data_IF_764328483925
#
_entry.id   IF_764328483925
#
_cell.length_a   1.000
_cell.length_b   1.000
_cell.length_c   1.000
_cell.angle_alpha   90.00
_cell.angle_beta   90.00
_cell.angle_gamma   90.00
#
_symmetry.space_group_name_H-M   'P 1'
#
loop_
_entity.id
_entity.type
_entity.pdbx_description
1 polymer ?
#
# COMPACT_ATOMS: atom_id res chain seq x y z
N UNK A 1 -8.29 12.80 13.03
CA UNK A 1 -8.10 11.42 13.55
C UNK A 1 -8.16 10.19 12.18
N UNK A 2 -7.04 9.55 12.08
CA UNK A 2 -7.17 8.63 10.61
C UNK A 2 -8.15 7.70 10.19
N UNK A 3 -9.14 7.94 9.81
CA UNK A 3 -10.29 6.63 9.45
C UNK A 3 -9.59 5.59 7.88
N UNK A 4 -10.25 4.54 8.37
CA UNK A 4 -10.39 3.73 7.12
C UNK A 4 -10.89 4.03 6.06
N UNK A 5 -10.45 3.97 4.88
CA UNK A 5 -11.39 4.16 3.74
C UNK A 5 -12.41 3.52 3.72
N UNK A 6 -13.91 3.79 2.82
CA UNK A 6 -14.77 2.87 2.76
C UNK A 6 -14.44 1.64 2.03
N UNK A 7 -14.67 0.46 2.44
CA UNK A 7 -14.37 -0.60 1.85
C UNK A 7 -13.36 -1.71 2.18
N UNK A 8 -12.49 -0.83 3.11
CA UNK A 8 -11.12 -1.72 3.28
C UNK A 8 -11.13 -2.80 4.06
N UNK A 9 -11.75 -2.92 5.05
CA UNK A 9 -12.04 -4.57 5.86
C UNK A 9 -12.79 -5.68 4.97
N UNK A 10 -13.86 -4.85 4.16
CA UNK A 10 -13.84 -5.92 3.09
C UNK A 10 -13.20 -6.84 1.90
N UNK A 11 -11.75 -5.76 1.89
CA UNK A 11 -11.15 -5.92 1.03
C UNK A 11 -10.14 -6.76 1.33
N UNK A 12 -9.77 -6.60 2.68
CA UNK A 12 -8.30 -6.64 3.60
C UNK A 12 -8.91 -8.58 3.73
N UNK A 13 -10.05 -8.43 4.54
CA UNK A 13 -10.91 -9.95 4.16
C UNK A 13 -10.57 -10.97 2.97
N UNK A 14 -10.99 -10.33 1.80
CA UNK A 14 -10.77 -10.85 0.50
C UNK A 14 -9.51 -11.21 0.06
N UNK A 15 -8.56 -10.82 0.36
CA UNK A 15 -7.27 -11.22 0.48
C UNK A 15 -7.04 -12.22 1.35
N UNK A 16 -7.37 -12.25 2.88
CA UNK A 16 -6.41 -13.12 3.87
C UNK A 16 -7.47 -14.06 2.89
N UNK A 17 -8.67 -14.39 2.80
CA UNK A 17 -9.49 -15.40 2.51
C UNK A 17 -8.82 -16.32 1.26
N UNK A 18 -7.92 -15.36 0.15
CA UNK A 18 -6.94 -16.26 -0.62
C UNK A 18 -5.34 -16.62 -0.38
N UNK A 19 -5.48 -16.57 1.00
CA UNK A 19 -3.98 -16.44 1.55
C UNK A 19 -2.97 -15.18 0.84
N UNK A 20 -3.22 -14.31 0.61
CA UNK A 20 -2.60 -13.07 0.28
C UNK A 20 -1.73 -12.78 1.77
N UNK A 21 -0.46 -12.41 1.51
CA UNK A 21 0.16 -11.67 2.65
C UNK A 21 0.38 -10.14 2.45
N UNK A 22 0.20 -9.74 3.45
CA UNK A 22 0.18 -7.98 3.38
C UNK A 22 1.26 -7.61 4.65
N UNK A 23 1.81 -6.60 4.01
CA UNK A 23 2.24 -5.76 5.05
C UNK A 23 2.45 -3.99 4.44
N UNK A 24 2.84 -3.42 5.62
CA UNK A 24 2.41 -2.14 5.28
C UNK A 24 4.07 -1.33 5.25
N UNK A 25 4.04 -0.30 4.23
CA UNK A 25 5.18 0.61 3.86
C UNK A 25 5.03 1.87 4.30
N UNK A 26 5.39 2.45 5.15
CA UNK A 26 4.76 3.81 5.65
C UNK A 26 5.98 4.73 5.50
N UNK A 27 5.57 6.43 5.44
CA UNK A 27 6.18 7.32 6.08
C UNK A 27 5.90 7.80 6.98
N UNK A 28 4.79 7.27 7.13
CA UNK A 28 4.49 7.96 9.16
C UNK A 28 4.62 6.79 10.38
N UNK A 29 4.88 7.64 11.35
CA UNK A 29 5.54 6.92 12.51
C UNK A 29 5.08 6.08 12.96
N UNK A 30 5.72 5.22 13.25
CA UNK A 30 5.34 3.85 13.91
C UNK A 30 4.30 3.82 15.06
N UNK A 31 4.81 4.29 15.88
CA UNK A 31 3.52 4.52 16.98
C UNK A 31 1.97 4.93 16.15
N UNK A 32 1.88 5.90 15.78
CA UNK A 32 0.98 6.01 14.90
C UNK A 32 0.37 5.37 14.18
N UNK A 33 1.07 4.51 13.24
CA UNK A 33 0.54 3.58 12.24
C UNK A 33 -0.50 2.19 13.35
N UNK A 34 0.45 1.96 14.16
CA UNK A 34 -0.03 0.97 15.20
C UNK A 34 -1.06 1.35 15.84
N UNK A 35 -1.29 2.73 16.59
CA UNK A 35 -2.20 3.25 17.24
C UNK A 35 -3.32 3.18 16.33
N UNK A 36 -2.99 3.57 14.91
CA UNK A 36 -4.54 3.76 13.78
C UNK A 36 -5.05 2.41 13.64
N UNK A 37 -3.88 1.48 12.92
CA UNK A 37 -4.41 -0.56 13.06
C UNK A 37 -5.20 -0.59 14.32
N UNK A 38 -4.66 -0.74 15.50
CA UNK A 38 -5.36 -0.98 16.28
C UNK A 38 -6.81 -0.12 16.60
N UNK A 39 -6.79 0.33 16.37
CA UNK A 39 -8.03 1.33 16.72
C UNK A 39 -9.14 1.05 15.73
N UNK A 40 -8.72 1.15 14.34
CA UNK A 40 -9.61 0.25 13.00
C UNK A 40 -9.89 -1.26 13.11
N UNK A 41 -9.00 -1.88 14.45
CA UNK A 41 -9.45 -3.25 13.86
C UNK A 41 -8.48 -3.78 13.13
N UNK A 42 -8.03 -2.97 12.00
CA UNK A 42 -7.36 -4.22 11.00
C UNK A 42 -5.77 -4.20 11.39
N UNK A 43 -4.99 -4.23 12.36
CA UNK A 43 -3.73 -4.78 12.11
C UNK A 43 -3.63 -5.96 12.47
N UNK A 44 -4.42 -7.22 12.57
CA UNK A 44 -3.95 -8.51 12.47
C UNK A 44 -3.99 -8.84 10.45
N UNK A 45 -4.47 -8.03 9.53
CA UNK A 45 -4.44 -8.62 8.36
C UNK A 45 -2.50 -8.33 8.08
N UNK A 46 -1.95 -7.77 8.32
CA UNK A 46 -0.77 -7.38 8.51
C UNK A 46 0.26 -8.16 8.77
N UNK A 47 1.36 -8.71 8.04
CA UNK A 47 2.28 -9.33 8.87
C UNK A 47 3.94 -7.97 9.79
N UNK A 48 3.47 -7.28 9.18
CA UNK A 48 4.57 -6.30 9.60
C UNK A 48 4.35 -5.23 9.20
N UNK A 49 4.97 -4.13 9.66
CA UNK A 49 4.73 -2.50 9.20
C UNK A 49 6.09 -2.22 9.61
N UNK A 50 6.12 -1.88 8.12
CA UNK A 50 7.51 -0.86 7.77
C UNK A 50 7.95 1.06 7.58
N UNK A 51 8.65 1.64 8.29
CA UNK A 51 8.16 2.72 8.51
C UNK A 51 9.63 3.62 7.27
N UNK A 52 9.94 4.33 6.62
CA UNK A 52 10.27 5.35 6.41
C UNK A 52 12.06 6.02 7.33
N UNK A 53 11.56 6.09 8.54
CA UNK A 53 12.44 5.86 9.27
C UNK A 53 13.22 4.59 10.39
N UNK A 54 12.81 3.40 9.97
CA UNK A 54 13.29 2.25 10.52
C UNK A 54 13.87 1.93 9.04
N UNK A 55 13.89 2.03 7.67
CA UNK A 55 14.62 1.69 6.93
C UNK A 55 15.72 2.80 6.63
N UNK A 56 15.52 4.16 6.80
CA UNK A 56 16.38 4.83 7.00
C UNK A 56 16.45 5.86 5.34
N UNK A 57 15.34 5.47 4.48
CA UNK A 57 15.55 6.20 3.81
C UNK A 57 13.87 6.46 3.07
N UNK A 58 13.31 7.80 2.17
CA UNK A 58 12.00 7.83 1.78
C UNK A 58 11.39 6.87 0.90
N UNK A 59 10.55 7.39 0.67
CA UNK A 59 9.39 6.52 -0.52
C UNK A 59 10.15 7.27 -2.30
N UNK A 60 10.80 8.27 -2.13
CA UNK A 60 12.02 8.99 -3.09
C UNK A 60 12.61 7.79 -3.68
N UNK A 61 13.33 7.25 -3.06
CA UNK A 61 14.18 6.01 -2.99
C UNK A 61 13.16 4.58 -3.01
N UNK A 62 13.68 3.61 -3.71
CA UNK A 62 12.75 2.14 -3.26
C UNK A 62 13.00 1.27 -2.46
N UNK A 63 14.09 1.33 -1.20
CA UNK A 63 14.25 0.74 -0.59
C UNK A 63 13.57 0.32 0.69
N UNK A 64 12.84 0.80 0.90
CA UNK A 64 11.33 0.35 1.45
C UNK A 64 10.65 -0.52 1.17
N UNK A 65 10.45 -0.35 -0.17
CA UNK A 65 9.58 -1.28 -1.26
C UNK A 65 10.23 -2.70 -0.93
N UNK A 66 11.46 -2.65 -1.34
CA UNK A 66 12.48 -4.04 -1.24
C UNK A 66 12.89 -4.20 0.02
N UNK A 67 12.39 -3.69 0.96
CA UNK A 67 12.20 -4.21 2.52
C UNK A 67 10.97 -5.06 2.51
N UNK A 68 9.72 -4.37 2.39
CA UNK A 68 8.45 -5.31 2.40
C UNK A 68 8.35 -6.21 1.59
N UNK A 69 8.90 -6.38 0.23
CA UNK A 69 9.21 -7.93 -0.78
C UNK A 69 10.08 -8.39 0.23
N UNK A 70 11.22 -8.13 0.92
CA UNK A 70 11.94 -9.47 1.16
C UNK A 70 11.48 -10.05 2.40
N UNK A 71 10.61 -9.37 3.53
CA UNK A 71 9.62 -9.68 4.37
C UNK A 71 8.57 -10.69 4.38
N UNK A 72 7.90 -10.34 2.73
CA UNK A 72 6.92 -11.32 1.93
C UNK A 72 7.35 -12.69 1.37
N UNK A 73 8.53 -12.50 1.26
CA UNK A 73 8.99 -13.92 0.58
C UNK A 73 8.71 -14.32 -0.69
N UNK A 74 7.64 -12.97 -1.43
CA UNK A 74 7.22 -13.45 -2.76
C UNK A 74 8.64 -12.78 -3.73
N UNK A 75 8.53 -13.09 -5.36
CA UNK A 75 8.96 -12.36 -6.23
C UNK A 75 8.25 -11.13 -6.84
N UNK A 76 8.84 -10.65 -6.90
CA UNK A 76 8.64 -8.51 -7.07
C UNK A 76 7.42 -8.94 -8.56
N UNK A 77 7.54 -9.75 -9.40
CA UNK A 77 6.17 -10.19 -9.83
C UNK A 77 4.77 -10.30 -9.86
N UNK A 78 5.06 -10.93 -8.88
CA UNK A 78 3.67 -11.41 -8.22
C UNK A 78 3.23 -10.75 -6.93
N UNK A 79 3.68 -9.49 -6.49
CA UNK A 79 3.83 -8.40 -5.65
C UNK A 79 3.00 -7.04 -5.92
N UNK A 80 2.13 -7.16 -5.52
CA UNK A 80 1.61 -5.42 -5.18
C UNK A 80 1.65 -4.52 -4.56
N UNK A 81 2.32 -3.16 -5.36
CA UNK A 81 2.24 -2.12 -3.98
C UNK A 81 0.72 -1.30 -4.56
N UNK A 82 0.32 -0.97 -2.99
CA UNK A 82 -1.11 -0.12 -2.96
C UNK A 82 -0.30 1.30 -2.60
N UNK A 83 -0.36 2.05 -3.35
CA UNK A 83 -0.11 3.41 -3.15
C UNK A 83 -0.57 4.61 -3.74
N UNK A 84 -0.81 6.07 -2.88
CA UNK A 84 -1.82 7.09 -3.18
C UNK A 84 -0.69 8.26 -3.76
N UNK A 85 0.51 8.09 -3.42
CA UNK A 85 1.41 9.82 -3.77
C UNK A 85 1.56 9.40 -4.90
N UNK A 86 1.80 10.09 -6.03
CA UNK A 86 2.20 10.26 -7.69
C UNK A 86 3.88 9.78 -7.11
N UNK A 87 4.63 10.75 -6.48
CA UNK A 87 6.21 10.39 -6.44
C UNK A 87 6.50 9.12 -5.93
N UNK A 88 5.49 8.81 -4.40
CA UNK A 88 5.69 7.04 -4.94
C UNK A 88 5.63 5.68 -5.26
N UNK A 89 4.41 6.48 -6.27
CA UNK A 89 4.13 5.85 -7.62
C UNK A 89 5.20 5.38 -8.40
N UNK A 90 5.97 6.41 -8.70
CA UNK A 90 6.86 6.89 -9.66
C UNK A 90 8.05 5.69 -9.41
N UNK A 91 8.44 5.74 -8.19
CA UNK A 91 9.63 4.87 -7.14
C UNK A 91 9.56 3.68 -6.99
N UNK A 92 8.33 3.49 -7.16
CA UNK A 92 8.03 1.43 -7.38
C UNK A 92 7.75 1.24 -8.63
N UNK A 93 7.40 1.92 -9.67
CA UNK A 93 7.14 1.47 -11.09
C UNK A 93 8.50 1.53 -11.29
N UNK A 94 9.78 2.77 -11.18
CA UNK A 94 10.82 2.93 -11.75
C UNK A 94 11.60 1.82 -11.03
N UNK A 95 11.44 0.95 -9.99
CA UNK A 95 11.98 0.08 -9.16
C UNK A 95 11.57 -1.25 -10.07
N UNK A 96 10.41 -1.50 -10.47
CA UNK A 96 10.10 -2.17 -11.97
C UNK A 96 8.84 -3.08 -10.69
N UNK A 97 8.24 -2.88 -10.14
CA UNK A 97 6.87 -3.11 -9.27
C UNK A 97 5.56 -2.91 -9.71
N UNK A 98 4.61 -3.65 -10.24
CA UNK A 98 3.25 -3.34 -10.19
C UNK A 98 3.04 -2.58 -9.40
N UNK A 99 1.72 -1.71 -9.95
CA UNK A 99 1.59 -0.80 -8.68
C UNK A 99 -0.35 -0.51 -9.17
N UNK A 100 -0.91 -0.46 -8.27
CA UNK A 100 -2.53 -0.32 -7.91
C UNK A 100 -2.67 1.22 -6.85
N UNK A 101 -2.29 2.52 -8.20
CA UNK A 101 -2.49 3.75 -7.64
C UNK A 101 -3.91 3.68 -6.35
N UNK A 102 -3.91 4.40 -5.88
CA UNK A 102 -5.17 4.79 -5.26
C UNK A 102 -5.75 6.10 -4.58
N UNK A 103 -6.88 6.32 -5.25
CA UNK A 103 -7.69 7.58 -5.13
C UNK A 103 -7.12 8.40 -3.27
N UNK A 104 -6.65 9.67 -3.26
CA UNK A 104 -6.65 10.04 -1.89
C UNK A 104 -6.67 11.51 -2.13
N UNK A 105 -7.37 12.48 -1.68
CA UNK A 105 -7.34 13.83 -1.95
C UNK A 105 -6.71 14.82 -1.43
N UNK A 106 -5.56 14.10 -1.01
CA UNK A 106 -3.73 14.61 -0.65
C UNK A 106 -3.12 14.74 -2.20
N UNK A 107 -3.46 14.41 -2.43
CA UNK A 107 -2.78 13.81 -4.00
C UNK A 107 -3.10 15.16 -5.02
N UNK A 108 -2.57 15.94 -5.65
CA UNK A 108 -3.61 16.69 -6.76
C UNK A 108 -3.36 16.33 -8.18
N UNK A 109 -2.49 15.32 -8.06
CA UNK A 109 -2.73 14.93 -9.92
C UNK A 109 -3.05 13.80 -9.99
N UNK A 110 -4.27 13.72 -10.11
CA UNK A 110 -4.65 11.98 -10.40
C UNK A 110 -5.10 11.63 -11.60
N UNK A 111 -4.78 12.40 -12.72
CA UNK A 111 -4.46 12.12 -14.20
C UNK A 111 -3.07 11.12 -14.28
N UNK A 112 -1.84 12.14 -13.85
CA UNK A 112 -0.87 11.23 -13.82
C UNK A 112 -0.80 10.23 -12.75
N UNK A 113 -0.89 9.81 -11.65
CA UNK A 113 -1.60 8.78 -11.39
C UNK A 113 -2.08 7.85 -11.74
N UNK A 114 -2.88 8.29 -12.83
CA UNK A 114 -3.54 6.92 -13.79
C UNK A 114 -3.06 6.48 -14.73
N UNK A 115 -2.05 7.44 -15.06
CA UNK A 115 -1.02 7.22 -16.42
C UNK A 115 0.10 6.64 -16.11
N UNK A 116 0.40 6.46 -14.45
CA UNK A 116 1.63 5.73 -14.15
C UNK A 116 1.38 4.57 -13.69
N UNK A 117 0.09 4.22 -12.73
CA UNK A 117 -0.26 3.23 -11.99
C UNK A 117 -0.51 2.16 -13.75
N UNK A 118 -0.03 0.32 -12.76
CA UNK A 118 -0.90 -0.31 -13.46
C UNK A 118 -2.21 -0.65 -13.29
N UNK A 119 -2.83 -0.38 -12.28
CA UNK A 119 -4.15 -0.03 -11.79
C UNK A 119 -4.85 0.98 -11.12
N UNK A 120 -6.07 1.10 -11.18
CA UNK A 120 -6.58 2.08 -10.32
C UNK A 120 -7.84 2.17 -9.52
N UNK A 121 -7.14 2.38 -8.12
CA UNK A 121 -8.97 1.99 -7.30
C UNK A 121 -8.99 3.20 -6.89
N UNK A 122 -10.16 4.13 -7.43
CA UNK A 122 -10.69 5.07 -7.24
C UNK A 122 -11.49 4.89 -5.55
N UNK A 123 -12.05 4.08 -5.44
CA UNK A 123 -12.80 3.48 -4.13
C UNK A 123 -12.68 2.09 -3.95
N UNK A 124 -12.60 1.80 -2.94
CA UNK A 124 -11.70 0.05 -2.49
C UNK A 124 -13.13 -0.62 -2.08
N UNK A 125 -14.37 0.00 -2.20
CA UNK A 125 -15.55 -0.89 -2.68
C UNK A 125 -15.29 -2.20 -4.01
N UNK A 126 -14.29 -1.63 -4.63
CA UNK A 126 -14.51 -1.71 -6.17
C UNK A 126 -12.98 -2.88 -6.03
N UNK A 127 -12.43 -2.45 -5.14
CA UNK A 127 -10.77 -3.19 -5.55
C UNK A 127 -10.69 -4.40 -5.30
N UNK A 128 -11.83 -4.86 -5.06
CA UNK A 128 -12.41 -6.46 -5.54
C UNK A 128 -12.10 -7.35 -6.87
N UNK A 129 -13.25 -5.91 -7.40
CA UNK A 129 -13.14 -6.32 -9.20
C UNK A 129 -12.24 -6.29 -10.13
N UNK A 130 -11.56 -5.33 -9.44
CA UNK A 130 -10.10 -4.65 -9.98
C UNK A 130 -8.96 -5.38 -10.08
N UNK A 131 -8.81 -6.09 -8.74
CA UNK A 131 -7.20 -7.07 -8.23
C UNK A 131 -7.87 -8.43 -8.22
N UNK A 132 -8.42 -9.27 -7.88
CA UNK A 132 -9.52 -9.92 -7.62
C UNK A 132 -10.54 -10.16 -8.60
#
# INVERSE_FOLDING_TARGET
EVQVKPGVPHFLEALRCRDVRLCIATATDLHLVEAALKRTGIRPYFGAVFTCTSVGHGKDEPHIFHTALDFLGTSQRYTLVLEDALYAIRTAKAAGYTVAGVFDPSEPDQAAVKNCCDYYIDDYRKAKGILL
#
